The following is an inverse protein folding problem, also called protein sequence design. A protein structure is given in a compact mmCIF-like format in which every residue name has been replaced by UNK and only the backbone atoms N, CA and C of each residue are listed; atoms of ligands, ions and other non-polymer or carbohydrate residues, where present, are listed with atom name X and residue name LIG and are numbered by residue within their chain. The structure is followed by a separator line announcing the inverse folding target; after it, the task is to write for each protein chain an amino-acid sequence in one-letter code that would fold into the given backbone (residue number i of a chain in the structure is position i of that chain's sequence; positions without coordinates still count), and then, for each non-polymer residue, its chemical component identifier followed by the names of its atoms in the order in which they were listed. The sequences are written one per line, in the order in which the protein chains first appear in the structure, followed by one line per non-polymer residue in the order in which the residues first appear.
data_IF_141381003262
#
_entry.id   IF_141381003262
#
_cell.length_a   1.000
_cell.length_b   1.000
_cell.length_c   1.000
_cell.angle_alpha   90.00
_cell.angle_beta   90.00
_cell.angle_gamma   90.00
#
_symmetry.space_group_name_H-M   'P 1'
#
loop_
_entity.id
_entity.type
_entity.pdbx_description
1 polymer ?
#
# COMPACT_ATOMS: atom_id res chain seq x y z
N UNK A 1 0.84 34.67 26.18
CA UNK A 1 1.46 33.53 26.62
C UNK A 1 0.19 32.17 25.54
N UNK A 2 0.92 32.31 24.51
CA UNK A 2 0.52 31.21 23.72
C UNK A 2 0.81 29.63 23.94
N UNK A 3 -0.21 28.99 24.40
CA UNK A 3 -0.25 27.87 24.49
C UNK A 3 0.53 26.84 23.09
N UNK A 4 1.65 26.54 23.44
CA UNK A 4 1.98 25.55 22.30
C UNK A 4 1.49 24.34 22.20
N UNK A 5 0.76 23.96 21.29
CA UNK A 5 0.17 23.08 20.90
C UNK A 5 0.82 21.94 20.15
N UNK A 6 1.72 21.08 20.98
CA UNK A 6 2.88 20.00 20.61
C UNK A 6 2.18 18.89 20.09
N UNK A 7 1.59 18.95 18.80
CA UNK A 7 0.89 18.09 17.72
C UNK A 7 2.09 16.85 18.25
N UNK A 8 1.50 15.42 19.14
CA UNK A 8 2.46 14.13 18.89
C UNK A 8 2.15 13.77 17.92
N UNK A 9 2.94 13.38 17.07
CA UNK A 9 2.68 12.51 16.11
C UNK A 9 2.21 11.34 16.79
N UNK A 10 1.53 10.86 15.93
CA UNK A 10 0.27 9.52 16.20
C UNK A 10 1.28 7.85 16.32
N UNK A 11 1.98 7.91 17.75
CA UNK A 11 3.29 7.01 17.84
C UNK A 11 2.33 5.64 17.43
N UNK A 12 1.50 5.38 17.14
CA UNK A 12 0.89 4.09 15.92
C UNK A 12 1.38 3.89 14.84
N UNK A 13 1.61 5.21 14.13
CA UNK A 13 1.78 5.20 12.55
C UNK A 13 3.43 4.73 12.62
N UNK A 14 3.89 3.85 11.97
CA UNK A 14 5.22 3.29 11.90
C UNK A 14 6.28 4.68 10.82
N UNK A 15 6.73 5.31 11.93
CA UNK A 15 7.40 6.37 11.42
C UNK A 15 9.04 5.88 10.05
N UNK A 16 8.54 4.61 10.04
CA UNK A 16 9.08 4.00 9.14
C UNK A 16 8.83 2.66 8.66
N UNK A 17 7.30 1.99 8.18
CA UNK A 17 7.70 0.93 7.96
C UNK A 17 8.85 0.27 7.15
N UNK A 18 9.14 -0.94 8.04
CA UNK A 18 10.34 -1.27 7.78
C UNK A 18 10.31 -1.78 6.11
N UNK A 19 11.22 -1.24 5.72
CA UNK A 19 10.83 -1.62 4.15
C UNK A 19 11.95 -3.15 3.88
N UNK A 20 11.44 -4.41 4.24
CA UNK A 20 12.31 -5.22 4.31
C UNK A 20 11.93 -6.53 3.12
N UNK A 21 11.03 -5.72 2.15
CA UNK A 21 11.54 -6.32 0.51
C UNK A 21 12.67 -7.06 0.17
N UNK A 22 13.91 -6.48 0.39
CA UNK A 22 15.12 -7.33 0.10
C UNK A 22 14.98 -8.89 0.96
N UNK A 23 14.87 -8.44 2.17
CA UNK A 23 14.55 -10.08 2.87
C UNK A 23 13.91 -10.23 2.52
N UNK A 24 12.20 -9.89 2.48
CA UNK A 24 11.42 -11.00 1.71
C UNK A 24 11.57 -11.42 0.63
N UNK A 25 12.41 -10.61 -0.40
CA UNK A 25 12.59 -11.26 -1.35
C UNK A 25 14.09 -12.54 -1.55
N UNK A 26 14.58 -12.38 -0.58
CA UNK A 26 15.63 -13.53 0.05
C UNK A 26 15.24 -14.31 0.93
N UNK A 27 14.38 -14.28 1.66
CA UNK A 27 13.43 -15.25 2.07
C UNK A 27 12.72 -16.41 1.04
N UNK A 28 12.30 -15.76 0.45
CA UNK A 28 11.27 -16.18 -1.02
C UNK A 28 12.42 -17.42 -1.85
N UNK A 29 13.31 -16.94 -1.99
CA UNK A 29 14.50 -17.49 -2.74
C UNK A 29 15.20 -18.71 -1.94
N UNK A 30 15.29 -18.48 -0.41
CA UNK A 30 15.77 -19.58 0.40
C UNK A 30 14.23 -20.67 -0.02
N UNK A 31 13.57 -20.25 0.40
CA UNK A 31 11.76 -21.46 0.21
C UNK A 31 11.85 -22.25 -0.63
N UNK A 32 12.14 -21.61 -2.60
CA UNK A 32 11.89 -22.38 -3.22
C UNK A 32 10.57 -22.42 -3.56
N UNK A 33 9.61 -21.98 -2.67
CA UNK A 33 8.37 -21.78 -3.80
C UNK A 33 7.85 -21.11 -4.49
N UNK A 34 6.63 -21.52 -5.51
CA UNK A 34 6.56 -20.46 -6.80
C UNK A 34 5.79 -19.38 -6.87
N UNK A 35 5.31 -18.85 -5.83
CA UNK A 35 4.26 -17.66 -5.43
C UNK A 35 4.65 -17.31 -4.48
N UNK A 36 4.68 -15.59 -3.50
CA UNK A 36 4.38 -15.53 -2.72
C UNK A 36 3.26 -14.14 -2.61
N UNK A 37 2.52 -14.07 -2.52
CA UNK A 37 1.47 -13.00 -2.41
C UNK A 37 1.92 -11.97 -0.61
N UNK A 38 2.21 -10.75 -0.98
CA UNK A 38 2.87 -9.91 0.38
C UNK A 38 1.65 -9.24 0.47
N UNK A 39 1.21 -8.99 1.65
CA UNK A 39 0.14 -7.97 2.17
C UNK A 39 0.88 -7.12 3.31
N UNK A 40 1.41 -5.58 3.09
CA UNK A 40 2.01 -5.01 4.33
C UNK A 40 1.19 -3.94 4.44
N UNK A 41 0.57 -3.96 5.99
CA UNK A 41 0.23 -2.96 6.46
C UNK A 41 0.77 -1.70 7.53
N UNK A 42 0.91 -0.75 6.87
CA UNK A 42 1.47 0.27 8.02
C UNK A 42 1.14 0.85 9.32
N UNK A 43 -0.07 -0.02 10.10
CA UNK A 43 -0.37 -0.39 11.18
C UNK A 43 -0.46 -1.11 11.87
N UNK A 44 -0.30 -1.58 12.75
CA UNK A 44 -0.76 -3.23 13.44
C UNK A 44 -1.90 -3.20 13.74
N UNK A 45 -2.83 -3.75 13.37
CA UNK A 45 -3.93 -4.33 13.60
C UNK A 45 -4.38 -4.43 15.13
N UNK A 46 -4.97 -3.45 16.19
CA UNK A 46 -4.69 -3.66 17.45
C UNK A 46 -5.49 -3.13 18.10
N UNK A 47 -5.97 -1.85 17.62
CA UNK A 47 -7.35 -0.94 18.42
C UNK A 47 -8.58 -0.47 16.94
N UNK A 48 -9.84 -0.27 18.07
CA UNK A 48 -10.50 0.09 16.13
C UNK A 48 -9.83 1.62 16.05
N UNK A 49 -9.57 2.11 15.18
CA UNK A 49 -9.14 2.94 14.04
C UNK A 49 -10.03 4.08 15.15
N UNK A 50 -8.89 4.89 15.81
CA UNK A 50 -9.30 6.07 16.63
C UNK A 50 -9.49 7.08 15.32
N UNK A 51 -10.72 7.51 15.51
CA UNK A 51 -11.89 8.77 14.76
C UNK A 51 -10.81 10.25 14.44
N UNK A 52 -9.77 10.01 14.09
CA UNK A 52 -8.53 10.82 14.39
C UNK A 52 -8.39 11.13 12.98
N UNK A 53 -8.60 12.56 12.09
CA UNK A 53 -8.43 12.80 11.01
C UNK A 53 -6.50 13.00 10.54
N UNK A 54 -6.08 13.13 11.81
CA UNK A 54 -4.52 13.35 11.78
C UNK A 54 -4.02 12.11 11.53
N UNK A 55 -4.51 11.58 12.16
CA UNK A 55 -4.47 9.78 11.98
C UNK A 55 -4.67 8.69 10.81
N UNK A 56 -5.44 9.01 10.34
CA UNK A 56 -6.05 8.44 8.98
C UNK A 56 -5.13 9.30 7.90
N UNK A 57 -4.81 10.20 7.63
CA UNK A 57 -3.73 11.00 6.90
C UNK A 57 -2.61 10.80 7.06
N UNK A 58 -2.12 10.14 8.25
CA UNK A 58 -0.97 9.71 8.86
C UNK A 58 -0.70 8.39 8.29
N UNK A 59 -1.52 7.65 8.36
CA UNK A 59 -1.52 6.29 7.32
C UNK A 59 -1.60 5.85 6.30
N UNK A 60 -1.93 7.01 5.59
CA UNK A 60 -2.40 7.10 4.04
C UNK A 60 -0.73 7.48 3.79
N UNK A 61 0.00 8.82 4.38
CA UNK A 61 0.98 8.97 4.16
C UNK A 61 2.01 7.86 4.41
N UNK A 62 2.42 6.86 5.13
CA UNK A 62 3.05 5.81 5.71
C UNK A 62 2.96 5.04 4.59
N UNK A 63 1.67 4.49 3.95
CA UNK A 63 1.65 3.77 2.62
C UNK A 63 2.38 4.22 1.38
N UNK A 64 1.95 5.33 1.10
CA UNK A 64 2.90 6.20 0.21
C UNK A 64 4.22 5.79 0.29
N UNK A 65 4.69 5.97 1.25
CA UNK A 65 6.24 6.12 1.37
C UNK A 65 6.93 4.61 0.72
N UNK A 66 5.40 3.43 1.53
CA UNK A 66 6.03 2.19 1.38
C UNK A 66 6.22 1.85 0.23
N UNK A 67 4.95 2.22 -0.66
CA UNK A 67 4.74 1.99 -2.08
C UNK A 67 5.91 2.70 -3.10
N UNK A 68 6.48 3.67 -2.48
CA UNK A 68 7.54 4.20 -3.40
C UNK A 68 8.56 3.43 -3.19
N UNK A 69 8.82 3.66 -1.78
CA UNK A 69 10.38 2.56 -1.41
C UNK A 69 10.50 1.26 -2.26
N UNK A 70 9.07 0.37 -2.14
CA UNK A 70 8.88 -0.83 -2.70
C UNK A 70 9.33 -0.82 -4.30
N UNK A 71 8.83 0.07 -5.27
CA UNK A 71 8.60 0.17 -6.33
C UNK A 71 10.13 0.59 -6.48
N UNK A 72 10.88 1.86 -5.41
CA UNK A 72 12.31 1.71 -6.08
C UNK A 72 13.37 0.75 -5.87
N UNK A 73 12.83 -0.30 -5.50
CA UNK A 73 13.54 -1.30 -5.11
C UNK A 73 13.59 -2.42 -5.93
N UNK A 74 12.10 -2.98 -5.90
CA UNK A 74 11.97 -3.87 -7.00
C UNK A 74 12.40 -4.07 -8.05
N UNK A 75 13.17 -2.71 -8.56
CA UNK A 75 13.86 -3.25 -10.06
C UNK A 75 15.43 -3.70 -10.09
N UNK A 76 15.87 -3.25 -8.47
CA UNK A 76 17.10 -4.07 -8.20
C UNK A 76 16.79 -5.16 -7.94
N UNK A 77 15.80 -5.73 -7.13
CA UNK A 77 15.42 -7.14 -6.28
C UNK A 77 15.03 -8.01 -7.11
N UNK A 78 14.68 -7.74 -9.01
CA UNK A 78 13.83 -8.93 -9.84
C UNK A 78 15.60 -9.17 -10.51
N UNK A 79 15.74 -10.89 -10.19
CA UNK A 79 17.11 -11.28 -10.92
C UNK A 79 16.93 -12.68 -11.03
N UNK A 80 17.48 -13.23 -12.50
CA UNK A 80 17.20 -14.66 -12.38
C UNK A 80 16.29 -15.03 -13.03
N UNK A 81 15.37 -16.37 -12.17
CA UNK A 81 14.23 -16.47 -12.30
C UNK A 81 13.07 -15.72 -11.05
N UNK A 82 13.98 -15.02 -10.34
CA UNK A 82 12.63 -14.28 -9.55
C UNK A 82 12.30 -13.16 -9.83
N UNK A 83 10.55 -13.08 -10.06
CA UNK A 83 10.20 -11.64 -10.12
C UNK A 83 9.60 -11.36 -9.68
N UNK A 84 9.34 -9.44 -9.43
CA UNK A 84 8.71 -8.73 -8.51
C UNK A 84 7.90 -8.12 -9.18
N UNK A 85 6.59 -8.33 -8.38
CA UNK A 85 5.52 -7.37 -9.40
C UNK A 85 5.31 -6.14 -8.84
N UNK A 86 4.80 -5.16 -9.59
CA UNK A 86 4.79 -3.60 -9.40
C UNK A 86 4.07 -3.68 -7.87
N UNK A 87 4.20 -3.17 -6.70
CA UNK A 87 3.55 -2.82 -5.61
C UNK A 87 2.28 -1.89 -5.66
N UNK A 88 1.29 -2.20 -5.14
CA UNK A 88 -0.05 -1.36 -5.15
C UNK A 88 -0.38 -0.97 -3.80
N UNK A 89 -0.49 0.31 -3.54
CA UNK A 89 -1.39 0.65 -2.25
C UNK A 89 -2.66 1.13 -2.29
N UNK A 90 -3.65 -0.09 -1.37
CA UNK A 90 -4.67 -0.39 -1.28
C UNK A 90 -5.45 0.49 -0.33
N UNK A 91 -6.13 1.39 -0.50
CA UNK A 91 -6.89 2.04 0.95
C UNK A 91 -8.50 2.00 0.80
N UNK A 92 -9.15 1.38 1.71
CA UNK A 92 -10.17 0.81 1.75
C UNK A 92 -11.50 2.58 1.92
N UNK A 93 -12.82 2.54 1.06
CA UNK A 93 -13.13 3.52 1.48
C UNK A 93 -13.75 3.78 3.31
N UNK A 94 -14.08 2.19 3.74
CA UNK A 94 -14.49 2.13 5.14
C UNK A 94 -13.28 3.03 6.02
N UNK A 95 -12.01 2.85 5.59
CA UNK A 95 -10.94 3.70 6.29
C UNK A 95 -11.24 5.22 6.06
N UNK A 96 -11.38 5.20 5.33
CA UNK A 96 -11.04 6.71 4.61
C UNK A 96 -12.22 7.35 5.63
N UNK A 97 -13.97 6.67 5.77
CA UNK A 97 -14.64 6.92 6.26
C UNK A 97 -14.73 6.74 8.22
N UNK A 98 -13.70 6.14 8.24
CA UNK A 98 -13.60 5.95 9.86
C UNK A 98 -14.49 4.47 10.24
N UNK A 99 -14.57 3.69 9.26
CA UNK A 99 -15.85 2.54 10.10
C UNK A 99 -14.69 1.99 11.07
N UNK A 100 -15.62 1.16 12.21
CA UNK A 100 -15.12 0.56 12.85
C UNK A 100 -14.42 -0.87 12.29
N UNK A 101 -13.48 -1.20 12.81
CA UNK A 101 -12.57 -2.09 11.76
C UNK A 101 -12.62 -2.49 10.80
N UNK A 102 -12.33 -1.36 10.38
CA UNK A 102 -11.60 -1.12 9.12
C UNK A 102 -10.37 -1.35 8.58
N UNK A 103 -9.62 -2.05 7.32
CA UNK A 103 -8.58 -2.43 7.77
C UNK A 103 -7.62 -1.15 7.20
N UNK A 104 -6.13 -0.83 7.63
CA UNK A 104 -5.34 0.14 7.35
C UNK A 104 -4.74 0.12 6.58
N UNK A 105 -4.43 1.13 5.56
CA UNK A 105 -3.43 1.33 4.30
C UNK A 105 -2.56 0.25 4.02
N UNK A 106 -2.48 -0.48 2.96
CA UNK A 106 -1.77 -1.57 3.03
C UNK A 106 -1.09 -1.90 1.58
N UNK A 107 0.42 -2.07 1.75
CA UNK A 107 0.75 -2.19 0.09
C UNK A 107 1.34 -4.06 -0.39
N UNK A 108 0.66 -4.66 -1.34
CA UNK A 108 0.39 -5.45 -1.69
C UNK A 108 1.53 -5.27 -2.76
N UNK A 109 2.25 -6.37 -2.91
CA UNK A 109 3.45 -7.18 -3.97
C UNK A 109 2.87 -8.83 -4.05
N UNK A 110 3.51 -8.63 -4.98
CA UNK A 110 3.55 -10.44 -5.90
C UNK A 110 5.11 -10.70 -5.87
N UNK A 111 5.75 -11.85 -5.94
CA UNK A 111 6.98 -12.86 -5.91
C UNK A 111 6.78 -13.83 -6.71
N UNK A 112 7.16 -13.69 -7.79
CA UNK A 112 6.87 -15.65 -8.46
C UNK A 112 9.21 -16.07 -9.01
N UNK A 113 8.43 -16.98 -8.94
CA UNK A 113 9.87 -17.99 -9.33
C UNK A 113 9.34 -18.24 -10.74
N UNK A 114 10.27 -18.37 -11.83
CA UNK A 114 10.27 -18.82 -13.10
C UNK A 114 9.18 -18.11 -14.34
N UNK A 115 9.14 -18.58 -15.61
CA UNK A 115 8.20 -17.59 -16.12
C UNK A 115 6.49 -17.76 -15.83
N UNK A 116 5.96 -17.82 -14.59
CA UNK A 116 5.02 -17.92 -14.34
C UNK A 116 4.21 -16.49 -14.56
N UNK A 117 3.47 -16.18 -15.71
CA UNK A 117 3.20 -14.93 -16.29
C UNK A 117 2.28 -14.52 -15.25
N UNK A 118 2.31 -13.41 -14.45
CA UNK A 118 2.48 -12.84 -13.47
C UNK A 118 0.62 -12.68 -13.71
N UNK A 119 -0.11 -13.17 -12.56
CA UNK A 119 -1.48 -12.88 -12.48
C UNK A 119 -2.08 -11.67 -12.46
N UNK A 120 -2.14 -10.92 -13.38
CA UNK A 120 -2.65 -10.09 -13.68
C UNK A 120 -3.76 -9.69 -13.20
N UNK A 121 -4.07 -8.87 -11.84
CA UNK A 121 -4.99 -8.42 -11.44
C UNK A 121 -5.35 -7.37 -12.13
N UNK A 122 -5.94 -7.34 -13.28
CA UNK A 122 -6.61 -5.78 -13.55
C UNK A 122 -8.27 -5.53 -12.56
N UNK A 123 -7.92 -4.77 -12.18
CA UNK A 123 -8.67 -4.16 -11.09
C UNK A 123 -9.98 -3.42 -12.04
N UNK A 124 -11.14 -3.63 -11.88
CA UNK A 124 -12.22 -2.88 -12.19
C UNK A 124 -12.24 -1.33 -11.65
N UNK A 125 -11.79 -0.62 -12.89
CA UNK A 125 -11.23 0.58 -12.68
C UNK A 125 -13.07 1.72 -12.91
N UNK A 126 -13.07 2.46 -11.66
CA UNK A 126 -13.82 3.43 -11.71
C UNK A 126 -13.45 5.04 -11.75
N UNK A 127 -13.47 5.64 -12.28
CA UNK A 127 -12.99 7.00 -12.67
C UNK A 127 -13.67 7.89 -11.78
N UNK A 128 -13.39 7.79 -10.50
CA UNK A 128 -13.97 8.71 -9.33
C UNK A 128 -12.88 9.28 -9.02
N UNK A 129 -13.19 10.90 -8.82
CA UNK A 129 -12.52 12.03 -8.61
C UNK A 129 -12.18 11.42 -6.82
N UNK A 130 -10.82 11.72 -6.69
CA UNK A 130 -10.00 11.60 -5.54
C UNK A 130 -10.71 12.06 -4.16
N UNK A 131 -10.92 11.84 -3.36
CA UNK A 131 -10.97 12.09 -1.80
C UNK A 131 -10.08 13.34 -1.60
N UNK A 132 -10.19 14.34 -1.64
CA UNK A 132 -9.98 16.13 -0.69
C UNK A 132 -8.47 15.69 -0.04
N UNK A 133 -9.13 14.54 1.32
CA UNK A 133 -8.34 14.18 2.08
C UNK A 133 -7.10 13.12 1.78
N UNK A 134 -6.69 12.64 0.45
CA UNK A 134 -5.20 12.54 -0.10
C UNK A 134 -5.02 12.91 -1.07
N UNK A 135 -5.70 14.23 -1.98
CA UNK A 135 -5.14 14.95 -2.59
C UNK A 135 -3.57 15.54 -2.50
N UNK A 136 -3.74 15.74 -1.22
CA UNK A 136 -2.17 16.74 -1.04
C UNK A 136 -1.27 15.76 -1.00
N UNK A 137 -1.24 14.22 -0.67
CA UNK A 137 -0.10 13.56 -0.36
C UNK A 137 0.09 13.02 -1.63
N UNK A 138 -0.24 13.45 -2.73
CA UNK A 138 0.24 12.69 -3.70
C UNK A 138 0.80 12.99 -5.12
N UNK A 139 1.70 12.69 -5.67
CA UNK A 139 2.68 13.46 -7.34
C UNK A 139 2.17 13.17 -8.18
N UNK A 140 2.42 14.26 -9.00
CA UNK A 140 1.61 13.82 -10.15
C UNK A 140 1.41 13.46 -11.10
N UNK A 141 2.64 12.21 -10.68
CA UNK A 141 2.67 10.94 -11.85
C UNK A 141 2.15 9.85 -10.77
N UNK A 142 1.54 9.72 -9.94
CA UNK A 142 0.73 8.71 -9.10
C UNK A 142 0.05 8.26 -9.75
N UNK A 143 -1.01 6.97 -10.75
CA UNK A 143 -1.43 6.85 -11.08
C UNK A 143 -2.54 6.28 -9.82
N UNK A 144 -4.40 6.75 -10.16
CA UNK A 144 -5.49 6.78 -8.86
C UNK A 144 -6.13 5.85 -9.58
N UNK A 145 -6.86 4.51 -9.49
CA UNK A 145 -8.08 3.80 -9.66
C UNK A 145 -8.69 3.55 -8.49
N UNK A 146 -10.10 3.92 -8.38
CA UNK A 146 -11.17 3.48 -7.45
C UNK A 146 -11.60 2.23 -7.93
N UNK A 147 -11.48 0.80 -7.42
CA UNK A 147 -11.72 -0.40 -7.46
C UNK A 147 -13.02 -0.91 -6.59
N UNK A 148 -13.33 -1.91 -7.53
CA UNK A 148 -14.83 -2.54 -6.32
C UNK A 148 -14.56 -4.04 -6.27
N UNK A 149 -14.44 -4.46 -5.11
CA UNK A 149 -13.98 -5.72 -5.12
C UNK A 149 -12.61 -6.10 -5.64
N UNK A 150 -11.71 -5.20 -4.56
CA UNK A 150 -10.56 -5.63 -4.68
C UNK A 150 -9.93 -7.04 -4.59
N UNK A 151 -10.46 -7.93 -4.09
CA UNK A 151 -9.98 -9.56 -3.82
C UNK A 151 -11.80 -10.48 -3.93
N UNK A 152 -11.25 -11.13 -4.52
CA UNK A 152 -12.54 -12.60 -4.09
C UNK A 152 -13.34 -12.18 -3.01
N UNK A 153 -14.46 -12.41 -2.68
CA UNK A 153 -15.32 -12.02 -1.70
C UNK A 153 -16.02 -10.72 -0.88
N UNK A 154 -14.84 -9.59 -1.45
CA UNK A 154 -15.17 -8.56 -0.38
C UNK A 154 -16.09 -7.37 -0.86
N UNK A 155 -17.41 -7.20 -0.43
CA UNK A 155 -18.10 -6.11 -1.17
C UNK A 155 -17.94 -4.76 -0.68
N UNK A 156 -16.34 -4.19 -0.25
CA UNK A 156 -16.12 -3.31 -0.78
C UNK A 156 -15.03 -2.58 -1.55
N UNK A 157 -15.46 -1.08 -2.00
CA UNK A 157 -14.69 -0.65 -2.31
C UNK A 157 -13.36 0.04 -1.89
N UNK A 158 -12.32 0.44 -2.85
CA UNK A 158 -10.96 0.66 -2.13
C UNK A 158 -10.57 1.53 -3.41
N UNK A 159 -9.53 2.48 -2.84
CA UNK A 159 -8.34 3.34 -3.85
C UNK A 159 -7.14 2.12 -4.20
N UNK A 160 -7.22 2.42 -5.39
CA UNK A 160 -5.51 1.64 -5.63
C UNK A 160 -4.93 2.46 -6.19
N UNK A 161 -3.51 2.89 -5.52
CA UNK A 161 -2.87 3.49 -5.49
C UNK A 161 -1.31 3.16 -6.89
N UNK A 162 -0.95 3.31 -7.90
CA UNK A 162 0.45 3.01 -8.56
C UNK A 162 1.55 3.88 -8.21
N UNK A 163 2.76 3.23 -8.50
CA UNK A 163 3.96 4.48 -8.44
C UNK A 163 3.62 4.39 -9.98
N UNK A 164 4.41 5.88 -10.35
CA UNK A 164 4.30 6.31 -12.03
C UNK A 164 5.02 5.27 -12.64
N UNK A 165 4.26 5.35 -13.78
CA UNK A 165 4.51 4.42 -15.21
C UNK A 165 5.88 5.30 -15.38
N UNK A 166 7.48 5.12 -15.37
CA UNK A 166 8.25 5.67 -16.43
C UNK A 166 7.83 4.87 -17.49
N UNK A 167 7.40 6.11 -18.63
CA UNK A 167 7.64 5.44 -20.40
C UNK A 167 9.30 5.43 -20.43
N UNK A 168 9.88 4.59 -20.32
CA UNK A 168 10.85 4.10 -21.16
C UNK A 168 10.85 4.39 -22.48
#
# INVERSE_FOLDING_TARGET
MATERTARPASWVLDKPESDLAQIVDSFREAGDSVWHIDRHVLEVTEPATYDPEAIVAACAAGLSLLRQWSSHRVALTEGETKVSEPYLIIDDEWLDAAPGAPPPHVYICLSSGQQESIKHEPHVDMQPLPNTLAHLLKANETIVRIGGAFEGEPSTAWLIKPAIRSE
#
